data_IF_857748958892
#
_entry.id   IF_857748958892
#
_cell.length_a   1.000
_cell.length_b   1.000
_cell.length_c   1.000
_cell.angle_alpha   90.00
_cell.angle_beta   90.00
_cell.angle_gamma   90.00
#
_symmetry.space_group_name_H-M   'P 1'
#
loop_
_entity.id
_entity.type
_entity.pdbx_description
1 polymer ?
#
# COMPACT_ATOMS: atom_id res chain seq x y z
N UNK A 1 14.60 -12.59 -64.20
CA UNK A 1 13.49 -12.26 -63.31
C UNK A 1 14.16 -12.16 -62.20
N UNK A 2 13.68 -11.16 -61.71
CA UNK A 2 14.61 -10.26 -60.35
C UNK A 2 14.35 -11.25 -58.92
N UNK A 3 14.74 -11.95 -58.23
CA UNK A 3 13.91 -12.61 -57.02
C UNK A 3 13.81 -10.97 -55.85
N UNK A 4 12.23 -10.75 -55.82
CA UNK A 4 12.20 -9.71 -54.61
C UNK A 4 12.71 -10.19 -53.21
N UNK A 5 13.33 -10.02 -53.00
CA UNK A 5 13.97 -9.88 -51.45
C UNK A 5 13.17 -8.82 -50.66
N UNK A 6 12.11 -8.93 -49.60
CA UNK A 6 11.76 -8.25 -48.56
C UNK A 6 11.63 -8.17 -47.69
N UNK A 7 12.60 -7.40 -47.14
CA UNK A 7 13.43 -6.68 -45.73
C UNK A 7 11.97 -7.39 -44.60
N UNK A 8 12.20 -8.58 -43.80
CA UNK A 8 11.89 -8.37 -43.01
C UNK A 8 12.41 -7.49 -41.31
N UNK A 9 11.85 -6.49 -41.23
CA UNK A 9 12.33 -5.29 -40.28
C UNK A 9 11.47 -5.75 -39.20
N UNK A 10 12.77 -6.72 -38.02
CA UNK A 10 12.38 -6.68 -36.53
C UNK A 10 12.91 -5.84 -35.61
N UNK A 11 12.01 -4.58 -35.14
CA UNK A 11 11.65 -3.90 -34.38
C UNK A 11 11.57 -4.56 -32.88
N UNK A 12 12.93 -4.78 -32.38
CA UNK A 12 12.86 -5.54 -31.28
C UNK A 12 13.20 -3.96 -30.02
N UNK A 13 12.03 -3.62 -29.39
CA UNK A 13 11.42 -2.36 -28.96
C UNK A 13 11.14 -3.09 -27.69
N UNK A 14 12.11 -3.72 -26.90
CA UNK A 14 12.06 -4.51 -25.55
C UNK A 14 12.34 -2.99 -24.57
N UNK A 15 10.86 -2.49 -24.35
CA UNK A 15 10.25 -1.84 -23.15
C UNK A 15 10.14 -2.40 -21.53
N UNK A 16 10.96 -2.49 -21.43
CA UNK A 16 10.85 -2.96 -19.20
C UNK A 16 9.96 -2.11 -19.11
N UNK A 17 8.64 -2.25 -19.00
CA UNK A 17 7.94 -1.47 -17.89
C UNK A 17 8.18 -2.21 -16.84
N UNK A 18 8.69 -2.02 -15.60
CA UNK A 18 8.84 -2.68 -14.92
C UNK A 18 7.09 -2.10 -13.86
N UNK A 19 6.48 -3.40 -13.88
CA UNK A 19 5.17 -3.03 -13.11
C UNK A 19 5.88 -3.35 -11.36
N UNK A 20 5.59 -2.40 -10.37
CA UNK A 20 6.41 -2.49 -8.98
C UNK A 20 5.09 -3.39 -8.65
N UNK A 21 5.63 -4.70 -7.57
CA UNK A 21 4.92 -5.29 -6.70
C UNK A 21 4.04 -4.35 -5.90
N UNK A 22 2.81 -4.73 -5.51
CA UNK A 22 2.32 -3.69 -4.45
C UNK A 22 1.94 -5.06 -3.32
N UNK A 23 2.47 -4.84 -1.95
CA UNK A 23 1.77 -6.07 -0.84
C UNK A 23 0.49 -5.48 -0.03
N UNK A 24 -0.44 -6.05 -0.18
CA UNK A 24 -1.67 -5.90 0.38
C UNK A 24 -1.38 -6.68 1.85
N UNK A 25 -2.10 -5.17 2.87
CA UNK A 25 -1.90 -5.78 4.35
C UNK A 25 -3.40 -5.19 5.44
N UNK A 26 -3.52 -5.93 6.17
CA UNK A 26 -4.28 -5.75 7.17
C UNK A 26 -4.38 -6.24 8.38
N UNK A 27 -4.40 -5.03 9.56
CA UNK A 27 -4.30 -5.41 11.00
C UNK A 27 -5.51 -5.03 11.73
N UNK A 28 -6.11 -5.72 12.30
CA UNK A 28 -7.31 -6.06 13.00
C UNK A 28 -7.30 -6.14 13.95
N UNK A 29 -6.12 -5.72 14.75
CA UNK A 29 -6.26 -5.53 16.67
C UNK A 29 -5.97 -6.18 17.31
N UNK A 30 -6.52 -7.43 16.91
CA UNK A 30 -7.05 -8.32 18.15
C UNK A 30 -6.18 -9.02 18.88
N UNK A 31 -4.80 -8.85 18.87
CA UNK A 31 -3.20 -9.59 19.66
C UNK A 31 -3.18 -8.82 20.54
N UNK A 32 -4.36 -6.41 20.62
CA UNK A 32 -3.26 -5.98 21.61
C UNK A 32 -3.99 -6.24 22.92
N UNK A 33 -3.43 -6.42 24.25
CA UNK A 33 -4.33 -6.00 25.31
C UNK A 33 -4.90 -4.55 25.87
N UNK A 34 -5.62 -4.82 26.40
CA UNK A 34 -6.67 -3.89 26.58
C UNK A 34 -5.67 -2.61 27.26
N UNK A 35 -6.62 -1.12 27.06
CA UNK A 35 -5.31 0.13 27.55
C UNK A 35 -4.27 0.21 27.16
N UNK A 36 -3.44 -0.34 26.17
CA UNK A 36 -2.04 -0.37 25.98
C UNK A 36 -2.17 0.41 24.60
N UNK A 37 -0.90 1.10 24.53
CA UNK A 37 -0.19 2.18 23.81
C UNK A 37 -0.25 1.02 22.89
N UNK A 38 -0.30 1.55 21.57
CA UNK A 38 0.25 0.62 20.28
C UNK A 38 1.31 0.90 19.64
N UNK A 39 1.70 2.25 19.63
CA UNK A 39 3.23 1.97 19.74
C UNK A 39 4.18 1.45 18.53
N UNK A 40 5.10 0.57 18.88
CA UNK A 40 5.45 -0.10 18.04
C UNK A 40 5.24 -1.34 17.86
N UNK A 41 4.26 -2.06 18.20
CA UNK A 41 3.69 -3.18 18.14
C UNK A 41 3.45 -3.95 16.75
N UNK A 42 3.39 -2.98 16.04
CA UNK A 42 3.10 -3.33 14.24
C UNK A 42 4.61 -2.93 13.94
N UNK A 43 5.15 -2.67 14.18
CA UNK A 43 6.67 -2.17 13.45
C UNK A 43 7.55 -3.54 12.68
N UNK A 44 7.09 -4.57 12.81
CA UNK A 44 7.69 -6.29 12.05
C UNK A 44 6.37 -5.62 10.50
N UNK A 45 5.45 -4.93 10.90
CA UNK A 45 4.74 -4.88 9.70
C UNK A 45 4.79 -3.65 8.63
N UNK A 46 5.95 -2.49 9.63
CA UNK A 46 6.59 -1.60 8.65
C UNK A 46 5.38 -0.17 9.23
N UNK A 47 4.57 -0.45 10.24
CA UNK A 47 4.03 0.42 11.06
C UNK A 47 4.49 1.05 12.75
N UNK A 48 4.26 2.32 13.21
CA UNK A 48 5.02 2.69 14.00
C UNK A 48 3.32 3.86 13.97
N UNK A 49 2.77 3.67 15.18
CA UNK A 49 1.78 4.55 15.88
C UNK A 49 2.61 5.51 16.64
N UNK A 50 1.81 6.57 16.71
CA UNK A 50 1.81 7.50 17.87
C UNK A 50 -0.01 8.22 18.26
N UNK A 51 -0.13 8.28 19.75
CA UNK A 51 -1.11 8.66 20.19
C UNK A 51 -2.05 7.42 19.60
N UNK A 52 -2.26 6.20 20.18
CA UNK A 52 -3.15 5.09 19.97
C UNK A 52 -3.24 4.50 20.79
N UNK A 53 -4.23 3.89 21.30
CA UNK A 53 -4.39 3.16 22.63
C UNK A 53 -5.36 2.26 21.79
N UNK A 54 -4.98 0.63 22.21
CA UNK A 54 -6.04 -0.35 22.45
C UNK A 54 -7.38 0.01 23.77
N UNK A 55 -8.95 -0.67 22.91
CA UNK A 55 -9.95 -0.46 23.64
C UNK A 55 -10.79 -1.92 23.10
N UNK A 56 -10.98 -2.69 24.10
CA UNK A 56 -11.97 -3.75 24.25
C UNK A 56 -12.91 -3.83 24.08
N UNK A 57 -13.73 -4.37 23.96
CA UNK A 57 -15.68 -4.19 24.11
C UNK A 57 -15.71 -4.95 25.60
N UNK A 58 -16.59 -4.76 25.71
CA UNK A 58 -17.00 -5.11 27.25
C UNK A 58 -15.98 -4.97 28.82
N UNK A 59 -14.82 -4.43 28.44
CA UNK A 59 -14.07 -3.44 29.08
C UNK A 59 -14.16 -1.90 28.83
N UNK A 60 -13.41 -1.53 28.35
CA UNK A 60 -12.65 -0.20 28.11
C UNK A 60 -13.55 0.50 27.00
N UNK A 61 -13.53 -0.14 25.95
CA UNK A 61 -14.33 0.24 25.11
C UNK A 61 -15.98 0.40 25.51
N UNK A 62 -16.55 1.23 24.77
CA UNK A 62 -18.64 1.28 25.46
C UNK A 62 -18.75 1.02 23.69
N UNK A 63 -18.96 -0.53 23.30
CA UNK A 63 -19.30 -1.10 22.47
C UNK A 63 -20.75 -0.74 21.89
N UNK A 64 -21.58 -0.33 22.24
CA UNK A 64 -22.87 0.25 22.38
C UNK A 64 -23.05 1.49 21.07
N UNK A 65 -22.07 2.27 21.84
CA UNK A 65 -21.64 3.69 21.08
C UNK A 65 -20.64 3.21 19.94
N UNK A 66 -19.59 2.46 20.28
CA UNK A 66 -18.25 2.60 19.94
C UNK A 66 -18.35 0.63 19.43
N UNK A 67 -18.97 0.37 18.96
CA UNK A 67 -18.81 -1.40 18.32
C UNK A 67 -17.47 -1.35 17.77
N UNK A 68 -17.23 -2.07 17.44
CA UNK A 68 -15.71 -2.84 16.83
C UNK A 68 -16.42 -3.34 15.43
N UNK A 69 -15.56 -3.01 14.41
CA UNK A 69 -15.73 -3.68 12.67
C UNK A 69 -16.06 -5.16 13.08
N UNK A 70 -15.15 -5.53 13.50
CA UNK A 70 -14.59 -7.11 13.79
C UNK A 70 -14.15 -7.46 15.05
N UNK A 71 -14.10 -8.57 15.23
CA UNK A 71 -13.98 -8.73 17.52
C UNK A 71 -14.19 -8.26 18.14
N UNK A 72 -13.20 -7.77 18.41
CA UNK A 72 -13.42 -6.96 19.85
C UNK A 72 -12.58 -5.96 20.53
N UNK A 73 -11.63 -5.93 19.73
CA UNK A 73 -10.34 -4.66 20.05
C UNK A 73 -10.15 -3.69 18.67
N UNK A 74 -10.40 -2.17 19.07
CA UNK A 74 -9.99 -1.34 18.24
C UNK A 74 -9.23 -0.41 18.81
N UNK A 75 -8.70 0.26 17.95
CA UNK A 75 -7.64 1.33 18.38
C UNK A 75 -8.25 2.61 18.67
N UNK A 76 -8.18 3.64 19.66
CA UNK A 76 -8.73 4.76 19.86
C UNK A 76 -7.15 5.65 20.10
N UNK A 77 -7.91 6.87 19.38
CA UNK A 77 -6.56 7.85 20.23
C UNK A 77 -6.80 8.12 21.52
N UNK A 78 -5.45 8.69 21.82
CA UNK A 78 -4.85 8.41 23.08
C UNK A 78 -4.04 10.02 23.50
N UNK A 79 -5.64 11.02 23.91
CA UNK A 79 -5.22 12.80 24.54
C UNK A 79 -4.09 13.26 22.89
N UNK A 80 -4.28 13.10 21.63
CA UNK A 80 -4.07 13.79 20.63
C UNK A 80 -4.23 13.02 19.00
N UNK A 81 -4.48 13.56 18.47
CA UNK A 81 -4.76 12.90 17.14
C UNK A 81 -3.71 11.76 16.69
N UNK A 82 -4.24 10.30 16.31
CA UNK A 82 -3.73 9.49 16.06
C UNK A 82 -2.61 9.96 14.41
N UNK A 83 -1.53 9.20 15.09
CA UNK A 83 -0.28 9.02 13.95
C UNK A 83 -0.30 7.51 13.50
N UNK A 84 0.43 7.51 12.33
CA UNK A 84 0.42 5.93 12.16
C UNK A 84 1.89 6.40 10.89
N UNK A 85 2.72 6.62 11.18
CA UNK A 85 4.31 6.37 10.00
C UNK A 85 4.41 4.99 9.33
N UNK A 86 5.04 4.82 8.27
CA UNK A 86 4.67 3.97 7.53
C UNK A 86 6.07 3.59 6.98
N UNK A 87 7.00 2.43 7.26
CA UNK A 87 8.46 2.03 6.54
C UNK A 87 8.67 2.35 5.00
N UNK A 88 7.14 2.05 4.15
CA UNK A 88 7.26 2.42 3.09
C UNK A 88 6.39 2.96 2.15
N UNK A 89 6.42 3.71 1.03
CA UNK A 89 5.19 4.52 0.36
C UNK A 89 4.13 3.56 -0.07
N UNK A 90 3.01 4.19 1.09
CA UNK A 90 1.62 3.18 1.17
C UNK A 90 0.83 3.77 0.45
N UNK A 91 -0.26 2.74 -0.03
CA UNK A 91 -1.21 3.47 -1.08
C UNK A 91 -2.43 2.39 -0.35
N UNK A 92 -3.42 2.60 -1.31
CA UNK A 92 -5.08 2.01 -1.33
C UNK A 92 -5.12 1.89 0.36
N UNK A 93 -4.99 3.26 1.32
CA UNK A 93 -5.55 3.18 2.88
C UNK A 93 -6.94 3.18 2.70
N UNK A 94 -7.27 2.30 3.76
CA UNK A 94 -8.49 2.20 4.18
C UNK A 94 -9.10 1.30 5.69
N UNK A 95 -9.70 1.85 6.06
CA UNK A 95 -10.17 0.96 7.62
C UNK A 95 -11.53 1.52 8.12
N UNK A 96 -12.37 0.51 8.97
CA UNK A 96 -13.41 0.83 9.22
C UNK A 96 -13.46 1.88 10.42
N UNK A 97 -14.47 2.78 10.59
CA UNK A 97 -14.40 3.87 11.41
C UNK A 97 -15.60 3.72 12.37
N UNK A 98 -15.57 4.31 13.65
CA UNK A 98 -16.67 4.68 14.60
C UNK A 98 -16.46 5.86 15.08
N UNK A 99 -17.21 6.77 15.04
CA UNK A 99 -16.75 8.55 15.41
C UNK A 99 -18.28 9.03 15.88
N UNK A 100 -17.92 9.76 16.99
CA UNK A 100 -18.83 10.57 17.74
C UNK A 100 -18.52 11.95 16.94
N UNK A 101 -17.66 12.55 16.24
CA UNK A 101 -17.07 13.82 15.71
C UNK A 101 -16.74 13.30 14.37
N UNK A 102 -17.10 15.08 13.25
CA UNK A 102 -16.09 14.65 12.25
C UNK A 102 -14.73 14.65 11.84
N UNK A 103 -14.25 13.44 10.92
CA UNK A 103 -13.04 13.17 11.05
C UNK A 103 -12.22 13.56 9.95
N UNK A 104 -11.19 14.04 10.29
CA UNK A 104 -10.20 14.64 9.47
C UNK A 104 -8.82 13.87 9.35
N UNK A 105 -8.41 13.65 7.51
CA UNK A 105 -7.19 12.95 7.21
C UNK A 105 -5.86 14.08 6.90
N UNK A 106 -5.01 14.12 7.56
CA UNK A 106 -3.86 14.22 6.33
C UNK A 106 -2.80 13.71 6.70
N UNK A 107 -2.55 13.16 5.29
CA UNK A 107 -1.52 12.20 4.41
C UNK A 107 -0.29 13.02 4.21
N UNK A 108 1.01 12.65 4.33
CA UNK A 108 2.76 13.31 4.50
C UNK A 108 3.34 12.45 3.68
N UNK A 109 4.40 12.61 2.41
CA UNK A 109 4.82 11.99 1.87
C UNK A 109 6.55 11.74 2.67
N UNK A 110 7.60 11.21 2.13
CA UNK A 110 8.54 11.03 2.45
C UNK A 110 9.76 12.01 3.19
N UNK A 111 9.39 13.55 2.51
CA UNK A 111 9.78 14.25 3.10
C UNK A 111 9.19 15.42 3.87
N UNK A 112 8.26 14.69 4.72
CA UNK A 112 7.39 15.57 5.39
C UNK A 112 6.81 16.34 4.73
N UNK A 113 6.14 16.93 3.42
CA UNK A 113 5.40 17.67 2.69
C UNK A 113 4.14 16.68 3.19
N UNK A 114 2.88 17.55 2.70
CA UNK A 114 1.14 17.49 2.75
C UNK A 114 0.90 17.14 1.55
N UNK A 115 0.61 15.91 1.59
CA UNK A 115 0.12 15.37 0.10
C UNK A 115 -1.17 16.10 0.14
N UNK A 116 -1.88 15.70 0.68
CA UNK A 116 -3.41 16.93 0.90
C UNK A 116 -4.18 16.16 2.27
N UNK A 117 -5.30 17.05 2.45
CA UNK A 117 -6.37 16.72 3.55
C UNK A 117 -7.77 16.14 3.03
N UNK A 118 -8.33 15.23 3.94
CA UNK A 118 -9.64 14.80 3.30
C UNK A 118 -10.48 14.93 4.45
N UNK A 119 -11.15 15.47 4.67
CA UNK A 119 -12.30 15.92 5.31
C UNK A 119 -13.79 14.71 5.05
N UNK A 120 -14.04 13.96 5.83
CA UNK A 120 -14.84 13.07 6.29
C UNK A 120 -15.99 14.11 6.04
N UNK A 121 -17.41 13.66 5.31
CA UNK A 121 -18.01 14.28 4.92
C UNK A 121 -19.20 14.07 6.35
N UNK A 122 -19.42 12.90 6.87
CA UNK A 122 -20.20 12.27 8.30
C UNK A 122 -19.60 13.34 9.33
N UNK A 123 -20.66 13.35 9.88
CA UNK A 123 -20.02 14.07 11.61
C UNK A 123 -20.43 12.96 12.74
N UNK A 124 -20.90 12.32 12.55
CA UNK A 124 -21.28 11.06 13.75
C UNK A 124 -21.64 9.63 12.93
N UNK A 125 -21.27 8.88 13.33
CA UNK A 125 -22.02 7.26 13.13
C UNK A 125 -21.58 6.15 13.91
N UNK A 126 -22.00 7.08 15.61
CA UNK A 126 -22.39 6.06 16.58
C UNK A 126 -23.00 4.97 16.46
N UNK A 127 -23.05 4.13 17.43
CA UNK A 127 -23.54 2.22 17.17
C UNK A 127 -23.37 1.64 15.98
N UNK A 128 -22.62 2.20 15.15
CA UNK A 128 -21.98 1.61 13.85
C UNK A 128 -21.24 1.79 12.89
N UNK A 129 -20.09 0.80 12.39
CA UNK A 129 -19.16 1.23 11.69
C UNK A 129 -19.11 1.37 10.34
N UNK A 130 -18.28 2.30 9.74
CA UNK A 130 -17.87 2.56 8.21
C UNK A 130 -16.91 2.23 7.37
N UNK A 131 -16.29 1.49 6.57
CA UNK A 131 -15.66 1.68 5.79
C UNK A 131 -14.84 3.17 4.92
N UNK A 132 -13.90 3.67 5.44
CA UNK A 132 -13.39 4.64 4.91
C UNK A 132 -12.21 4.77 4.17
N UNK A 133 -12.30 4.81 2.87
CA UNK A 133 -11.22 4.82 1.75
C UNK A 133 -10.52 6.58 1.65
N UNK A 134 -9.23 6.46 2.00
CA UNK A 134 -8.46 7.40 1.69
C UNK A 134 -8.20 7.86 0.36
N UNK A 135 -8.17 8.99 -0.37
CA UNK A 135 -7.95 9.50 -2.07
C UNK A 135 -6.55 9.77 -1.61
N UNK A 136 -5.41 8.77 -1.33
CA UNK A 136 -3.85 9.15 -0.95
C UNK A 136 -2.90 8.33 -1.54
N UNK A 137 -2.14 8.70 -2.44
CA UNK A 137 -1.11 7.95 -2.61
C UNK A 137 0.29 8.09 -2.09
N UNK A 138 1.14 7.41 -2.21
CA UNK A 138 2.66 7.39 -1.58
C UNK A 138 2.81 7.88 -0.49
N UNK A 139 2.10 7.60 0.44
CA UNK A 139 1.82 8.45 1.79
C UNK A 139 2.81 7.26 2.75
N UNK A 140 3.50 8.60 3.85
CA UNK A 140 4.77 7.96 4.36
C UNK A 140 4.08 7.63 5.82
N UNK A 141 3.01 8.98 6.36
CA UNK A 141 2.37 9.56 7.05
C UNK A 141 1.33 9.78 7.00
N UNK A 142 0.54 9.49 8.03
CA UNK A 142 -1.07 9.38 7.94
C UNK A 142 -1.16 10.07 9.60
N UNK A 143 -1.87 11.35 9.26
CA UNK A 143 -2.77 11.82 10.74
C UNK A 143 -3.94 11.55 10.65
N UNK A 144 -4.61 10.93 11.16
CA UNK A 144 -5.95 11.02 11.75
C UNK A 144 -6.87 11.66 13.11
N UNK A 145 -7.72 12.35 12.83
CA UNK A 145 -8.02 13.44 13.82
C UNK A 145 -9.77 13.28 14.10
N UNK A 146 -9.93 13.24 15.13
CA UNK A 146 -11.47 13.99 15.33
C UNK A 146 -11.52 15.47 16.07
N UNK A 147 -12.54 15.79 15.89
CA UNK A 147 -12.65 17.08 16.98
C UNK A 147 -12.33 17.14 18.64
N UNK A 148 -12.46 16.54 19.07
CA UNK A 148 -11.60 16.23 20.25
C UNK A 148 -11.16 15.08 20.62
N UNK A 149 -10.76 14.70 21.49
CA UNK A 149 -9.92 13.41 22.16
C UNK A 149 -10.90 12.09 22.28
N UNK A 150 -10.40 10.93 22.33
CA UNK A 150 -11.20 10.29 22.64
C UNK A 150 -12.67 9.95 21.39
N UNK A 151 -12.58 10.98 20.68
CA UNK A 151 -13.75 10.74 19.77
C UNK A 151 -14.18 9.77 18.61
N UNK A 152 -13.52 8.61 18.43
CA UNK A 152 -13.18 7.68 17.04
C UNK A 152 -12.37 6.30 17.53
N UNK A 153 -12.96 5.32 16.94
CA UNK A 153 -12.09 4.05 17.28
C UNK A 153 -11.54 3.90 15.36
N UNK A 154 -10.89 3.09 15.54
CA UNK A 154 -10.41 2.72 14.47
C UNK A 154 -10.15 1.22 14.22
N UNK A 155 -10.58 0.90 13.28
CA UNK A 155 -10.74 -1.12 13.44
C UNK A 155 -10.06 -1.75 11.92
N UNK A 156 -9.81 -2.42 11.66
CA UNK A 156 -9.38 -3.66 10.25
C UNK A 156 -8.57 -2.42 9.17
N UNK A 157 -7.44 -2.14 9.80
CA UNK A 157 -6.79 -1.26 8.69
C UNK A 157 -6.00 -1.93 7.68
N UNK A 158 -6.98 -1.82 6.38
CA UNK A 158 -5.66 -2.42 5.13
C UNK A 158 -5.28 -1.01 4.53
N UNK A 159 -4.12 -1.49 3.83
CA UNK A 159 -2.98 -1.14 3.21
C UNK A 159 -2.24 -1.51 1.99
N UNK A 160 -1.92 -1.16 0.59
CA UNK A 160 -1.01 -1.66 0.49
C UNK A 160 0.44 -1.09 0.27
N UNK A 161 1.70 -1.27 0.44
CA UNK A 161 2.89 -0.73 0.05
C UNK A 161 3.81 -1.34 -1.10
N UNK A 162 4.03 0.05 -1.42
CA UNK A 162 4.90 0.18 -2.69
C UNK A 162 6.08 -0.51 -2.74
N UNK A 163 6.65 -1.82 -2.91
CA UNK A 163 8.32 -1.86 -2.69
C UNK A 163 8.93 -1.23 -3.80
N UNK A 164 10.11 -0.14 -3.54
CA UNK A 164 10.41 -0.06 -4.69
C UNK A 164 11.99 -0.98 -5.40
N UNK A 165 11.49 -2.00 -5.64
CA UNK A 165 12.65 -2.86 -6.43
C UNK A 165 12.25 -3.09 -7.38
N UNK A 166 12.43 -2.53 -8.85
CA UNK A 166 12.95 -3.13 -10.21
C UNK A 166 13.98 -4.10 -10.17
N UNK A 167 13.54 -5.58 -9.87
CA UNK A 167 14.36 -6.70 -10.32
C UNK A 167 15.04 -6.12 -11.84
N UNK A 168 15.66 -6.24 -11.72
CA UNK A 168 16.76 -6.17 -13.46
C UNK A 168 16.19 -7.84 -13.84
N UNK A 169 16.04 -7.94 -14.98
CA UNK A 169 15.67 -9.02 -15.42
C UNK A 169 17.12 -9.81 -15.87
N UNK A 170 17.79 -10.90 -14.88
CA UNK A 170 18.44 -11.40 -15.20
C UNK A 170 19.59 -11.35 -16.62
N UNK A 171 20.76 -10.53 -16.84
CA UNK A 171 21.60 -10.35 -18.02
C UNK A 171 21.57 -11.35 -18.75
N UNK A 172 21.57 -12.53 -18.34
CA UNK A 172 21.28 -13.77 -19.25
C UNK A 172 20.10 -13.81 -19.77
N UNK A 173 19.10 -13.52 -19.65
CA UNK A 173 17.71 -13.50 -20.73
C UNK A 173 18.32 -12.75 -21.98
N UNK A 174 19.19 -11.08 -21.81
CA UNK A 174 19.77 -10.73 -22.86
C UNK A 174 20.56 -11.70 -23.81
N UNK A 175 21.61 -11.98 -22.85
CA UNK A 175 22.53 -12.89 -23.61
C UNK A 175 22.21 -14.33 -24.58
N UNK A 176 21.37 -15.01 -24.05
CA UNK A 176 20.52 -15.97 -24.72
C UNK A 176 19.82 -15.72 -26.00
N UNK A 177 19.43 -14.69 -25.52
CA UNK A 177 18.58 -13.94 -27.12
C UNK A 177 19.19 -13.00 -28.18
N UNK A 178 20.17 -12.68 -27.63
CA UNK A 178 21.28 -12.19 -28.35
C UNK A 178 22.31 -13.06 -29.13
N UNK A 179 22.93 -14.47 -28.21
CA UNK A 179 23.17 -15.16 -28.87
C UNK A 179 22.68 -16.37 -29.60
N UNK A 180 21.36 -16.68 -29.21
CA UNK A 180 20.38 -17.27 -30.53
C UNK A 180 20.02 -16.65 -31.52
N UNK A 181 19.69 -15.39 -31.53
CA UNK A 181 19.59 -14.36 -32.73
C UNK A 181 21.32 -14.46 -33.45
N UNK A 182 22.29 -14.22 -32.98
CA UNK A 182 23.79 -14.69 -33.04
C UNK A 182 24.15 -15.82 -34.73
N UNK A 183 23.70 -16.95 -33.78
CA UNK A 183 23.68 -18.06 -34.06
C UNK A 183 22.87 -18.54 -35.20
N UNK A 184 21.32 -17.96 -35.60
CA UNK A 184 20.60 -18.00 -36.50
C UNK A 184 21.24 -17.19 -37.75
N UNK A 185 21.72 -16.01 -37.39
CA UNK A 185 22.53 -15.41 -38.35
C UNK A 185 23.22 -16.40 -39.26
N UNK A 186 24.48 -16.93 -38.11
CA UNK A 186 25.54 -17.64 -38.40
C UNK A 186 25.00 -18.63 -39.44
N UNK A 187 24.25 -19.33 -39.27
CA UNK A 187 23.53 -20.64 -39.70
C UNK A 187 22.99 -19.82 -41.28
N UNK A 188 21.93 -19.23 -41.56
CA UNK A 188 22.06 -18.48 -42.74
C UNK A 188 22.88 -18.24 -43.55
N UNK A 189 23.66 -17.21 -43.04
CA UNK A 189 25.21 -17.40 -44.05
C UNK A 189 25.62 -18.91 -44.47
N UNK A 190 25.81 -19.50 -43.98
CA UNK A 190 26.87 -20.68 -44.33
C UNK A 190 25.70 -21.84 -45.09
N UNK A 191 24.47 -21.58 -45.26
CA UNK A 191 23.28 -22.28 -46.08
C UNK A 191 23.90 -21.34 -47.17
N UNK A 192 23.66 -20.47 -47.35
CA UNK A 192 23.67 -19.16 -48.73
C UNK A 192 25.24 -19.93 -49.50
N UNK A 193 26.27 -19.94 -48.94
CA UNK A 193 27.20 -20.34 -49.14
C UNK A 193 27.31 -21.58 -49.75
N UNK A 194 27.16 -22.74 -49.28
CA UNK A 194 26.93 -23.95 -49.89
C UNK A 194 26.41 -24.26 -50.98
N UNK A 195 25.49 -22.97 -51.26
CA UNK A 195 24.74 -23.19 -52.89
C UNK A 195 25.26 -22.43 -53.89
N UNK A 196 26.45 -21.64 -53.70
CA UNK A 196 27.02 -20.92 -55.26
C UNK A 196 28.34 -22.22 -55.27
#
# INVERSE_FOLDING_TARGET
>A
MKKKSNLAILLAAVGLAGSGSAMAMTVDFEDLPDLTSVGEFYASDGLHFSNAISLTAGFSLNEFDYPPSSGNVAIGDDLAPMVINFDGLTNDISANFTYASQLSFSAYDLGGSLIGNYLHFNVDNLGTSELISLPFTDVSRLVVAGEWDGSYIMDDFNFSISNVSPVPLPGSFVLFSTALLGFAISMKKRNLQRKS
#
